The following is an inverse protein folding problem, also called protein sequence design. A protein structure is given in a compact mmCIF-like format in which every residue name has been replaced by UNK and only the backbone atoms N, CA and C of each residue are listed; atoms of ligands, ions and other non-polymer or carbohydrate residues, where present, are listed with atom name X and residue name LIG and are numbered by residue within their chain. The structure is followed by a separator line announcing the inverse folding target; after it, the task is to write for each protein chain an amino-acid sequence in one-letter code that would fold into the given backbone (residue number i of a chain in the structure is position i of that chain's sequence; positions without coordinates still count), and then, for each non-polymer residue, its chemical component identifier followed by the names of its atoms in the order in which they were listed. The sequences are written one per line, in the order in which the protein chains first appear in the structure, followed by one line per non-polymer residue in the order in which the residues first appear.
data_IF_030936937153
#
_entry.id   IF_030936937153
#
_cell.length_a   1.000
_cell.length_b   1.000
_cell.length_c   1.000
_cell.angle_alpha   90.00
_cell.angle_beta   90.00
_cell.angle_gamma   90.00
#
_symmetry.space_group_name_H-M   'P 1'
#
loop_
_entity.id
_entity.type
_entity.pdbx_description
1 polymer ?
#
# COMPACT_ATOMS: atom_id res chain seq x y z
N UNK A 1 10.37 -53.16 -50.28
CA UNK A 1 10.13 -54.14 -49.59
C UNK A 1 9.42 -53.36 -48.39
N UNK A 2 8.05 -53.48 -48.70
CA UNK A 2 6.95 -53.48 -47.58
C UNK A 2 7.14 -54.32 -46.29
N UNK A 3 7.08 -53.44 -45.01
CA UNK A 3 6.30 -54.08 -43.98
C UNK A 3 5.85 -52.90 -43.06
N UNK A 4 4.32 -53.51 -42.46
CA UNK A 4 3.67 -52.65 -41.30
C UNK A 4 3.97 -52.84 -40.41
N UNK A 5 2.84 -52.49 -39.10
CA UNK A 5 2.14 -52.98 -37.88
C UNK A 5 3.12 -51.91 -36.92
N UNK A 6 2.12 -51.78 -35.73
CA UNK A 6 0.80 -51.77 -34.98
C UNK A 6 0.86 -50.68 -34.46
N UNK A 7 0.19 -49.86 -33.99
CA UNK A 7 -1.13 -49.27 -33.01
C UNK A 7 -1.35 -49.93 -31.97
N UNK A 8 -1.14 -49.26 -30.59
CA UNK A 8 -1.15 -49.17 -29.86
C UNK A 8 -1.48 -48.09 -29.05
N UNK A 9 -2.97 -47.46 -28.78
CA UNK A 9 -3.46 -47.23 -28.07
C UNK A 9 -3.67 -46.81 -26.38
N UNK A 10 -4.06 -45.35 -26.22
CA UNK A 10 -4.39 -44.69 -24.87
C UNK A 10 -4.28 -45.25 -23.51
N UNK A 11 -4.37 -44.66 -22.89
CA UNK A 11 -4.28 -44.41 -21.38
C UNK A 11 -4.53 -42.95 -20.74
N UNK A 12 -6.01 -42.71 -20.43
CA UNK A 12 -6.55 -42.13 -19.44
C UNK A 12 -6.88 -42.63 -18.23
N UNK A 13 -6.92 -41.73 -17.25
CA UNK A 13 -7.95 -41.97 -16.24
C UNK A 13 -7.30 -42.52 -14.80
N UNK A 14 -6.88 -41.77 -13.74
CA UNK A 14 -7.12 -42.01 -12.46
C UNK A 14 -8.26 -41.77 -11.74
N UNK A 15 -8.72 -42.53 -11.15
CA UNK A 15 -10.26 -43.35 -10.78
C UNK A 15 -10.40 -41.71 -9.41
N UNK A 16 -11.56 -41.35 -9.09
CA UNK A 16 -13.12 -41.51 -9.01
C UNK A 16 -12.89 -42.53 -6.94
N UNK A 17 -13.59 -41.08 -6.41
CA UNK A 17 -14.82 -41.43 -5.17
C UNK A 17 -14.04 -42.11 -3.94
N UNK A 18 -14.04 -41.12 -2.76
CA UNK A 18 -15.28 -41.61 -1.93
C UNK A 18 -15.41 -39.97 -1.63
N UNK A 19 -17.06 -39.80 -1.85
CA UNK A 19 -18.32 -39.67 -1.42
C UNK A 19 -18.45 -40.07 0.11
N UNK A 20 -18.79 -38.98 0.73
CA UNK A 20 -19.28 -39.21 1.59
C UNK A 20 -20.97 -38.69 1.83
N UNK A 21 -21.85 -39.17 1.64
CA UNK A 21 -23.69 -38.86 1.56
C UNK A 21 -24.26 -38.98 3.08
N UNK A 22 -24.91 -37.77 3.56
CA UNK A 22 -26.06 -38.21 4.23
C UNK A 22 -26.68 -36.85 4.41
N UNK A 23 -28.30 -36.77 3.79
CA UNK A 23 -29.01 -35.77 3.57
C UNK A 23 -29.64 -35.94 5.60
N UNK A 24 -30.06 -34.81 5.65
CA UNK A 24 -31.81 -34.02 6.16
C UNK A 24 -32.26 -35.06 6.98
N UNK A 25 -33.18 -34.55 8.14
CA UNK A 25 -34.91 -33.56 7.61
C UNK A 25 -34.46 -32.65 8.57
N UNK A 26 -35.32 -31.64 7.78
CA UNK A 26 -36.20 -30.60 8.49
C UNK A 26 -37.17 -30.98 9.46
N UNK A 27 -37.33 -30.46 10.70
CA UNK A 27 -38.46 -30.48 11.47
C UNK A 27 -39.32 -29.17 11.77
N UNK A 28 -40.96 -29.29 11.72
CA UNK A 28 -41.93 -28.20 11.31
C UNK A 28 -42.45 -28.29 12.94
N UNK A 29 -42.21 -26.47 13.13
CA UNK A 29 -43.21 -26.24 14.39
C UNK A 29 -42.60 -24.71 14.99
N UNK A 30 -43.81 -23.98 15.54
CA UNK A 30 -44.83 -23.42 14.99
C UNK A 30 -45.28 -22.17 15.59
N UNK A 31 -46.18 -21.50 14.76
CA UNK A 31 -46.07 -19.93 15.20
C UNK A 31 -46.32 -19.92 16.90
N UNK A 32 -46.32 -18.57 17.46
CA UNK A 32 -47.50 -17.41 17.33
C UNK A 32 -47.50 -16.35 16.81
N UNK A 33 -48.50 -15.71 16.25
CA UNK A 33 -49.67 -14.59 16.43
C UNK A 33 -49.47 -13.28 17.10
N UNK A 34 -49.12 -12.54 16.80
CA UNK A 34 -50.30 -10.99 17.66
C UNK A 34 -49.55 -9.75 17.12
N UNK A 35 -50.00 -8.74 16.72
CA UNK A 35 -51.12 -8.11 16.16
C UNK A 35 -51.08 -6.91 15.48
N UNK A 36 -51.70 -6.49 14.07
CA UNK A 36 -51.57 -5.20 13.81
C UNK A 36 -51.14 -3.93 13.48
N UNK A 37 -51.00 -3.46 12.57
CA UNK A 37 -50.95 -2.11 12.05
C UNK A 37 -51.85 -1.04 12.63
N UNK A 38 -51.93 0.35 12.14
CA UNK A 38 -51.87 0.74 11.46
C UNK A 38 -51.45 2.15 10.35
N UNK A 39 -50.77 2.50 9.08
CA UNK A 39 -50.71 3.36 8.26
C UNK A 39 -51.15 4.97 8.76
N UNK A 40 -49.69 6.04 8.42
CA UNK A 40 -50.81 7.26 7.77
C UNK A 40 -49.59 7.76 6.98
N UNK A 41 -49.51 8.19 5.70
CA UNK A 41 -49.74 9.08 4.89
C UNK A 41 -48.96 10.69 5.35
N UNK A 42 -48.53 10.93 4.93
CA UNK A 42 -48.04 12.26 4.13
C UNK A 42 -46.38 12.12 3.26
N UNK A 43 -47.32 12.11 1.74
CA UNK A 43 -47.08 13.44 0.67
C UNK A 43 -46.20 13.77 0.10
N UNK A 44 -45.96 14.00 -0.90
CA UNK A 44 -45.24 14.26 -2.12
C UNK A 44 -44.17 15.83 -2.07
N UNK A 45 -42.79 15.60 -2.61
CA UNK A 45 -42.27 16.50 -3.24
C UNK A 45 -41.54 15.98 -4.63
N UNK A 46 -42.50 16.35 -5.55
CA UNK A 46 -40.91 16.10 -7.22
C UNK A 46 -40.22 17.20 -6.81
N UNK A 47 -38.71 16.83 -6.90
CA UNK A 47 -37.86 17.44 -7.30
C UNK A 47 -37.10 16.86 -8.84
N UNK A 48 -37.43 17.60 -9.88
CA UNK A 48 -36.64 17.07 -11.20
C UNK A 48 -35.78 17.56 -11.36
N UNK A 49 -34.49 17.17 -12.39
CA UNK A 49 -33.22 17.49 -13.05
C UNK A 49 -32.13 16.82 -12.21
N UNK A 50 -32.25 15.25 -12.13
CA UNK A 50 -30.89 14.52 -12.03
C UNK A 50 -30.37 14.76 -13.49
N UNK A 51 -29.51 15.33 -13.81
CA UNK A 51 -29.02 14.94 -15.19
C UNK A 51 -27.85 15.72 -14.92
N UNK A 52 -27.25 16.21 -13.99
CA UNK A 52 -25.91 17.38 -14.09
C UNK A 52 -25.01 16.79 -13.28
N UNK A 53 -25.29 15.96 -12.98
CA UNK A 53 -24.65 15.03 -12.13
C UNK A 53 -23.47 13.56 -11.81
N UNK A 54 -23.62 13.21 -13.38
CA UNK A 54 -23.42 12.23 -14.06
C UNK A 54 -22.12 12.36 -14.84
N UNK A 55 -21.53 13.46 -15.71
CA UNK A 55 -20.62 14.07 -16.42
C UNK A 55 -19.63 14.95 -15.38
N UNK A 56 -19.73 15.27 -14.47
CA UNK A 56 -18.64 16.03 -13.55
C UNK A 56 -17.94 15.14 -12.54
N UNK A 57 -18.36 13.58 -12.94
CA UNK A 57 -17.78 12.90 -11.78
C UNK A 57 -16.12 11.97 -13.09
N UNK A 58 -16.05 12.35 -14.22
CA UNK A 58 -15.60 11.58 -15.04
C UNK A 58 -14.55 12.73 -15.10
N UNK A 59 -13.96 14.06 -14.79
CA UNK A 59 -12.95 14.73 -15.18
C UNK A 59 -12.06 15.14 -14.03
N UNK A 60 -11.89 14.39 -12.74
CA UNK A 60 -10.65 14.46 -11.81
C UNK A 60 -9.60 13.13 -11.75
N UNK A 61 -10.00 12.28 -12.71
CA UNK A 61 -8.99 11.00 -12.97
C UNK A 61 -7.86 11.96 -14.17
N UNK A 62 -7.23 13.41 -14.07
CA UNK A 62 -5.96 13.34 -14.18
C UNK A 62 -5.00 13.20 -13.11
N UNK A 63 -4.79 11.77 -13.15
CA UNK A 63 -4.17 10.77 -12.47
C UNK A 63 -2.21 11.78 -12.14
N UNK A 64 -2.50 11.77 -11.30
CA UNK A 64 -0.88 12.70 -11.09
C UNK A 64 0.06 11.21 -11.55
N UNK A 65 1.05 12.07 -12.02
CA UNK A 65 2.15 11.07 -12.15
C UNK A 65 3.52 10.81 -10.88
N UNK A 66 3.55 9.68 -11.38
CA UNK A 66 4.75 9.15 -9.70
C UNK A 66 5.61 9.55 -8.79
N UNK A 67 5.15 9.39 -7.52
CA UNK A 67 5.81 10.69 -6.57
C UNK A 67 6.84 9.85 -6.18
N UNK A 68 8.20 10.81 -6.04
CA UNK A 68 9.42 10.51 -5.66
C UNK A 68 9.41 10.85 -4.21
N UNK A 69 9.73 10.20 -2.94
CA UNK A 69 9.92 11.05 -2.02
C UNK A 69 11.59 10.12 -1.31
N UNK A 70 11.86 11.11 -0.76
CA UNK A 70 13.69 10.53 -0.39
C UNK A 70 13.25 11.09 1.12
N UNK A 71 13.71 10.04 1.36
CA UNK A 71 14.00 10.39 3.28
C UNK A 71 15.78 10.52 3.43
N UNK A 72 15.60 11.48 3.80
CA UNK A 72 17.15 12.03 5.10
C UNK A 72 17.45 11.84 6.56
N UNK A 73 18.17 11.03 7.19
CA UNK A 73 18.71 11.08 8.53
C UNK A 73 20.02 10.76 8.84
N UNK A 74 20.15 11.13 10.06
CA UNK A 74 21.60 10.71 10.99
C UNK A 74 21.65 9.47 11.43
N UNK A 75 20.67 8.78 12.29
CA UNK A 75 20.03 7.93 12.76
C UNK A 75 19.22 7.20 11.68
N UNK A 76 19.77 5.83 11.52
CA UNK A 76 19.16 4.92 10.28
C UNK A 76 17.95 4.19 11.21
N UNK A 77 17.95 4.30 12.66
CA UNK A 77 16.93 2.78 13.19
C UNK A 77 15.67 3.86 12.81
N UNK A 78 15.51 5.21 13.57
CA UNK A 78 14.39 5.77 13.08
C UNK A 78 13.83 6.58 11.68
N UNK A 79 15.15 6.63 10.87
CA UNK A 79 14.32 6.21 9.51
C UNK A 79 14.25 5.59 8.69
N UNK A 80 14.30 3.83 9.65
CA UNK A 80 13.63 2.87 9.09
C UNK A 80 12.21 2.41 9.19
N UNK A 81 11.96 3.30 10.48
CA UNK A 81 10.76 3.16 11.11
C UNK A 81 9.81 4.38 10.50
N UNK A 82 10.25 5.38 10.29
CA UNK A 82 9.52 6.19 9.62
C UNK A 82 8.97 5.95 8.15
N UNK A 83 10.45 5.36 7.34
CA UNK A 83 9.99 4.06 6.07
C UNK A 83 8.63 3.64 6.16
N UNK A 84 8.87 2.50 7.39
CA UNK A 84 7.93 2.14 7.08
C UNK A 84 6.14 2.50 7.48
N UNK A 85 6.61 3.40 8.83
CA UNK A 85 5.22 4.17 8.52
C UNK A 85 4.53 4.54 7.37
N UNK A 86 5.28 5.31 6.64
CA UNK A 86 4.85 5.68 5.68
C UNK A 86 4.76 4.57 4.00
N UNK A 87 4.99 3.66 4.25
CA UNK A 87 4.61 2.32 2.96
C UNK A 87 2.97 1.69 3.82
N UNK A 88 3.24 2.02 5.06
CA UNK A 88 2.17 1.25 5.52
C UNK A 88 1.07 2.47 5.43
N UNK A 89 0.66 3.58 5.14
CA UNK A 89 -0.05 4.38 5.40
C UNK A 89 -0.63 4.64 3.59
N UNK A 90 0.38 4.24 3.15
CA UNK A 90 0.54 4.30 1.39
C UNK A 90 0.07 3.35 0.67
N UNK A 91 -0.01 2.11 1.54
CA UNK A 91 -0.49 0.72 1.07
C UNK A 91 -2.66 1.04 2.02
N UNK A 92 -2.63 1.55 2.83
CA UNK A 92 -3.76 1.62 3.49
C UNK A 92 -4.55 2.66 2.24
N UNK A 93 -3.88 3.58 1.65
CA UNK A 93 -4.78 4.25 0.79
C UNK A 93 -5.02 3.90 -0.54
N UNK A 94 -4.26 2.42 -0.88
CA UNK A 94 -4.49 1.68 -2.14
C UNK A 94 -3.61 1.86 -3.15
N UNK A 95 -1.96 3.17 -3.08
CA UNK A 95 -1.41 3.46 -3.94
C UNK A 95 -0.78 1.78 -4.21
N UNK A 96 0.40 1.85 -5.46
CA UNK A 96 0.82 0.76 -5.76
C UNK A 96 2.11 1.54 -5.48
N UNK A 97 3.04 0.74 -4.40
CA UNK A 97 4.52 1.41 -3.88
C UNK A 97 5.36 0.89 -4.20
N UNK A 98 6.48 1.34 -4.69
CA UNK A 98 7.85 0.58 -4.60
C UNK A 98 8.88 0.81 -3.02
N UNK A 99 8.81 -0.68 -2.48
CA UNK A 99 9.27 -0.48 -1.10
C UNK A 99 10.56 1.10 -1.35
N UNK A 100 11.18 0.47 -0.16
CA UNK A 100 11.88 1.78 0.94
C UNK A 100 13.35 1.21 0.24
N UNK A 101 13.80 1.73 -0.84
CA UNK A 101 14.64 1.83 -1.47
C UNK A 101 16.45 2.42 -1.06
N UNK A 102 16.79 1.35 -0.29
CA UNK A 102 18.25 2.01 -0.03
C UNK A 102 18.92 2.62 -0.78
N UNK A 103 19.17 3.80 -0.45
CA UNK A 103 20.23 4.31 -1.13
C UNK A 103 22.12 4.52 -0.74
N UNK A 104 23.17 4.66 -1.14
CA UNK A 104 24.15 4.69 -0.26
C UNK A 104 24.46 5.72 0.51
N UNK A 105 24.88 5.63 1.70
CA UNK A 105 25.13 6.51 3.26
C UNK A 105 26.13 7.62 2.45
N UNK A 106 25.80 8.92 2.58
CA UNK A 106 27.02 9.75 2.44
C UNK A 106 27.41 9.98 3.71
N UNK A 107 29.32 9.81 3.42
CA UNK A 107 29.97 9.85 4.87
C UNK A 107 30.44 10.98 5.06
N UNK A 108 30.68 11.85 5.22
CA UNK A 108 31.81 13.35 5.48
C UNK A 108 32.27 13.05 6.88
N UNK A 109 34.09 12.81 6.43
CA UNK A 109 34.99 12.82 7.11
C UNK A 109 35.48 14.43 7.58
N UNK A 110 36.00 14.15 8.84
CA UNK A 110 36.28 15.62 9.72
C UNK A 110 37.64 15.55 10.81
N UNK A 111 38.53 15.76 10.12
CA UNK A 111 39.74 15.68 11.07
C UNK A 111 40.25 17.29 11.76
N UNK A 112 40.19 17.17 13.13
CA UNK A 112 40.41 18.23 13.58
C UNK A 112 41.39 18.27 14.80
N UNK A 113 41.96 18.81 15.24
CA UNK A 113 43.24 18.96 15.99
C UNK A 113 42.60 18.63 17.55
N UNK A 114 43.04 17.76 18.43
CA UNK A 114 42.59 17.60 19.78
C UNK A 114 43.20 18.69 20.70
N UNK A 115 44.25 19.64 20.29
CA UNK A 115 45.42 20.29 21.23
C UNK A 115 44.79 21.96 20.17
N UNK A 116 44.72 22.95 21.37
CA UNK A 116 44.51 23.92 20.93
C UNK A 116 45.96 24.60 20.38
N UNK A 117 47.03 24.39 20.63
CA UNK A 117 48.56 24.47 20.62
C UNK A 117 49.46 23.86 20.79
N UNK A 118 50.41 23.73 19.38
CA UNK A 118 51.68 22.87 19.36
C UNK A 118 51.57 21.16 18.89
N UNK A 119 51.01 20.86 19.41
CA UNK A 119 50.86 19.11 19.18
C UNK A 119 49.53 19.07 17.81
N UNK A 120 50.89 18.62 16.59
CA UNK A 120 49.79 18.69 15.02
C UNK A 120 49.42 16.83 14.99
N UNK A 121 49.57 15.99 16.00
CA UNK A 121 49.84 14.81 15.73
C UNK A 121 48.72 14.35 16.55
N UNK A 122 47.99 14.69 17.57
CA UNK A 122 46.90 14.67 18.18
C UNK A 122 45.85 15.34 17.51
N UNK A 123 45.11 14.30 16.54
CA UNK A 123 43.69 14.49 16.02
C UNK A 123 42.55 13.81 16.48
N UNK A 124 41.78 13.96 16.47
CA UNK A 124 40.67 13.52 16.43
C UNK A 124 39.76 13.41 14.66
N UNK A 125 39.20 12.38 14.45
CA UNK A 125 38.47 11.86 13.28
C UNK A 125 37.37 11.34 13.93
N UNK A 126 36.18 12.71 13.46
CA UNK A 126 34.84 12.53 13.14
C UNK A 126 34.14 12.31 11.89
N UNK A 127 32.90 11.45 11.78
CA UNK A 127 32.26 11.75 10.51
C UNK A 127 30.79 11.75 11.01
N UNK A 128 30.42 11.94 10.04
CA UNK A 128 28.89 12.61 9.70
C UNK A 128 28.44 11.74 8.67
N UNK A 129 27.29 10.41 9.28
CA UNK A 129 26.71 10.22 8.39
C UNK A 129 25.02 10.04 7.99
N UNK A 130 25.16 10.82 6.85
CA UNK A 130 23.80 10.59 6.45
C UNK A 130 23.10 9.42 5.60
N UNK A 131 22.22 9.00 6.20
CA UNK A 131 21.46 7.60 5.56
C UNK A 131 20.36 8.12 4.79
N UNK A 132 20.45 7.42 3.50
CA UNK A 132 19.21 8.12 2.73
C UNK A 132 18.58 6.77 1.97
N UNK A 133 16.93 6.89 1.83
CA UNK A 133 16.33 6.06 1.48
C UNK A 133 15.30 6.58 0.85
N UNK A 134 14.74 5.83 -0.48
CA UNK A 134 13.92 6.22 -1.48
C UNK A 134 12.70 5.12 -1.78
N UNK A 135 11.43 5.79 -1.83
CA UNK A 135 10.80 5.56 -1.76
C UNK A 135 9.73 6.25 -3.23
N UNK A 136 9.17 5.00 -4.22
CA UNK A 136 8.46 5.40 -5.33
C UNK A 136 6.75 5.07 -5.77
N UNK A 137 6.41 6.08 -5.58
CA UNK A 137 5.03 5.62 -5.36
C UNK A 137 4.77 5.47 -7.11
N UNK A 138 4.38 4.70 -7.86
CA UNK A 138 3.83 4.82 -9.66
C UNK A 138 2.75 5.09 -9.87
N UNK A 139 1.67 4.79 -9.05
CA UNK A 139 0.22 5.40 -8.68
C UNK A 139 -0.57 5.73 -7.98
N UNK A 140 -0.97 6.18 -7.72
CA UNK A 140 -0.97 7.97 -6.48
C UNK A 140 -2.64 8.61 -6.81
N UNK A 141 -3.12 7.97 -5.61
CA UNK A 141 -4.51 9.24 -5.25
C UNK A 141 -4.28 9.84 -5.18
N UNK A 142 -5.38 11.09 -5.11
CA UNK A 142 -5.47 12.50 -4.28
C UNK A 142 -5.67 12.10 -2.60
N UNK A 143 -6.18 11.13 -2.18
CA UNK A 143 -6.49 10.73 -1.09
C UNK A 143 -5.12 9.62 -0.46
N UNK A 144 -4.19 9.78 -1.06
CA UNK A 144 -2.71 9.25 -0.59
C UNK A 144 -1.78 10.24 -0.44
N UNK A 145 -2.07 10.91 -1.24
CA UNK A 145 -1.19 12.73 -1.61
C UNK A 145 -1.82 13.38 -0.12
N UNK A 146 -2.95 13.43 0.51
CA UNK A 146 -3.60 14.01 1.89
C UNK A 146 -2.97 13.02 2.99
N UNK A 147 -2.80 11.67 2.87
CA UNK A 147 -2.33 10.98 3.87
C UNK A 147 -0.70 10.84 4.24
N UNK A 148 -0.08 11.46 2.96
CA UNK A 148 1.13 11.27 3.65
C UNK A 148 1.27 13.02 3.54
N UNK A 149 0.80 13.60 3.50
CA UNK A 149 0.89 15.24 3.82
C UNK A 149 0.70 15.56 5.38
N UNK A 150 -0.44 14.53 6.29
CA UNK A 150 -0.74 14.88 7.50
C UNK A 150 -0.18 13.76 8.34
N UNK A 151 0.35 12.86 7.49
CA UNK A 151 1.22 11.69 8.54
C UNK A 151 2.51 12.44 9.77
N UNK A 152 2.17 11.97 10.60
CA UNK A 152 3.15 12.49 12.05
C UNK A 152 4.42 11.49 11.69
N UNK A 153 5.60 12.02 11.09
CA UNK A 153 7.03 11.38 11.46
C UNK A 153 7.62 11.82 12.44
N UNK A 154 8.91 10.98 13.09
CA UNK A 154 9.78 11.24 14.28
C UNK A 154 10.76 12.23 13.32
N UNK A 155 10.85 12.93 14.91
CA UNK A 155 11.99 13.86 14.72
C UNK A 155 13.17 13.55 13.95
N UNK A 156 13.76 14.10 13.75
CA UNK A 156 15.42 14.19 12.81
C UNK A 156 14.84 12.94 11.55
N UNK A 157 13.85 13.06 10.98
CA UNK A 157 13.70 12.50 9.51
C UNK A 157 13.39 13.96 8.78
N UNK A 158 14.26 14.14 7.25
CA UNK A 158 13.92 14.66 6.46
C UNK A 158 13.49 14.35 5.38
N UNK A 159 12.57 15.12 4.67
CA UNK A 159 11.61 14.65 3.56
C UNK A 159 11.39 15.54 2.45
N UNK A 160 11.95 15.21 1.20
CA UNK A 160 12.01 15.88 0.13
C UNK A 160 10.56 15.10 -1.17
N UNK A 161 10.08 15.51 -1.13
CA UNK A 161 8.95 15.33 -2.17
C UNK A 161 8.82 15.74 -3.64
N UNK A 162 9.10 14.94 -4.51
CA UNK A 162 9.62 15.27 -6.02
C UNK A 162 8.06 14.71 -6.90
N UNK A 163 7.58 15.44 -7.37
CA UNK A 163 6.49 14.98 -8.65
C UNK A 163 6.42 15.16 -9.39
N UNK A 164 6.93 13.93 -10.42
CA UNK A 164 7.34 13.68 -11.66
C UNK A 164 7.07 14.27 -12.76
#
# INVERSE_FOLDING_TARGET
MNLRYGTTQEHSILPFALFLPSMNPTKKSAAPKKKATPRAKSEAKAGEAGVKSAEAAKKMESGVKGIRIRLSAFDHIVLDEAANKILETAERSGAIVHGPIPLPTKIRKFTVNRSTFKHKDARDQFEMRTHRRLIDLAETTFKTIESLQSLSLPSGVDIEIKMG
#
